data_IF_607317864218
#
_entry.id   IF_607317864218
#
_cell.length_a   1.000
_cell.length_b   1.000
_cell.length_c   1.000
_cell.angle_alpha   90.00
_cell.angle_beta   90.00
_cell.angle_gamma   90.00
#
_symmetry.space_group_name_H-M   'P 1'
#
loop_
_entity.id
_entity.type
_entity.pdbx_description
1 polymer ?
#
# COMPACT_ATOMS: atom_id res chain seq x y z
N UNK A 1 12.08 -3.11 -4.94
CA UNK A 1 10.88 -2.08 -3.74
C UNK A 1 9.73 -2.64 -4.40
N UNK A 2 8.68 -2.83 -4.20
CA UNK A 2 7.27 -3.27 -4.97
C UNK A 2 6.52 -3.06 -3.94
N UNK A 3 5.09 -1.82 -4.22
CA UNK A 3 4.31 -1.50 -3.51
C UNK A 3 2.66 -1.81 -3.74
N UNK A 4 1.83 -2.24 -3.51
CA UNK A 4 0.57 -2.21 -3.48
C UNK A 4 -0.24 -1.65 -2.27
N UNK A 5 -1.31 -1.01 -3.06
CA UNK A 5 -2.32 -0.35 -2.19
C UNK A 5 -3.35 -0.24 -2.36
N UNK A 6 -4.80 -0.43 -1.50
CA UNK A 6 -5.60 -0.94 -1.57
C UNK A 6 -7.02 0.02 -0.39
N UNK A 7 -8.04 0.24 -0.76
CA UNK A 7 -9.21 0.68 0.30
C UNK A 7 -9.59 -1.10 0.69
N UNK A 8 -10.34 -1.00 1.91
CA UNK A 8 -11.09 -1.95 2.19
C UNK A 8 -12.42 -1.68 1.28
N UNK A 9 -13.37 -2.81 1.08
CA UNK A 9 -14.35 -2.31 0.74
C UNK A 9 -15.55 -1.56 1.19
N UNK A 10 -15.52 -1.91 2.35
CA UNK A 10 -16.03 -0.33 3.30
C UNK A 10 -15.50 1.56 3.12
N UNK A 11 -14.40 0.95 2.30
CA UNK A 11 -13.32 2.09 2.17
C UNK A 11 -12.88 2.80 3.51
N UNK A 12 -13.01 2.12 5.20
CA UNK A 12 -12.35 2.62 6.30
C UNK A 12 -10.94 2.27 6.81
N UNK A 13 -10.23 1.59 6.08
CA UNK A 13 -8.97 1.64 6.24
C UNK A 13 -8.28 1.41 4.86
N UNK A 14 -7.39 2.56 4.57
CA UNK A 14 -5.90 2.00 3.43
C UNK A 14 -5.37 1.19 3.92
N UNK A 15 -5.46 -0.29 3.10
CA UNK A 15 -3.96 -1.16 3.40
C UNK A 15 -3.07 -1.25 2.25
N UNK A 16 -1.47 -0.78 2.59
CA UNK A 16 -0.89 -0.70 1.63
C UNK A 16 0.38 -2.14 2.46
N UNK A 17 0.56 -2.51 1.38
CA UNK A 17 1.52 -3.49 0.86
C UNK A 17 3.14 -2.90 0.20
N UNK A 18 4.23 -3.69 1.32
CA UNK A 18 5.77 -3.33 0.55
C UNK A 18 6.35 -4.50 0.53
N UNK A 19 7.16 -4.30 -0.07
CA UNK A 19 8.31 -5.87 -0.59
C UNK A 19 9.24 -4.92 -0.48
N UNK A 20 10.22 -5.08 0.64
CA UNK A 20 11.40 -4.64 0.45
C UNK A 20 12.98 -5.96 0.48
N UNK A 21 13.33 -6.48 -0.80
CA UNK A 21 13.98 -7.43 -1.16
C UNK A 21 15.27 -6.90 -0.83
N UNK A 22 15.94 -6.16 -0.23
CA UNK A 22 17.30 -5.33 -0.12
C UNK A 22 17.23 -6.38 1.15
N UNK A 23 18.76 -6.32 1.38
CA UNK A 23 19.76 -6.66 2.47
C UNK A 23 19.33 -5.34 3.67
N UNK A 24 19.20 -4.08 3.18
CA UNK A 24 19.38 -2.64 3.73
C UNK A 24 18.12 -2.29 4.02
N UNK A 25 18.18 -1.41 5.13
CA UNK A 25 16.17 -0.72 5.59
C UNK A 25 16.75 0.27 4.56
N UNK A 26 14.95 0.35 3.73
CA UNK A 26 14.79 1.04 3.26
C UNK A 26 13.72 2.57 3.53
N UNK A 27 13.65 3.92 3.38
CA UNK A 27 12.99 4.83 3.49
C UNK A 27 11.94 4.98 2.46
N UNK A 28 10.60 5.16 2.96
CA UNK A 28 9.51 5.69 1.99
C UNK A 28 8.61 6.94 2.58
N UNK A 29 8.79 7.67 1.74
CA UNK A 29 8.13 9.11 1.97
C UNK A 29 6.52 8.69 1.61
N UNK A 30 5.32 8.78 2.70
CA UNK A 30 4.25 8.36 2.28
C UNK A 30 3.40 9.63 1.60
N UNK A 31 3.00 9.87 0.45
CA UNK A 31 2.26 10.86 0.03
C UNK A 31 1.21 10.67 -0.31
N UNK A 32 -0.06 11.15 0.27
CA UNK A 32 -1.56 10.51 0.03
C UNK A 32 -2.29 11.54 -0.86
N UNK A 33 -2.56 11.26 -2.16
CA UNK A 33 -3.74 12.42 -2.62
C UNK A 33 -5.02 12.21 -2.77
N UNK A 34 -6.30 12.29 -2.24
CA UNK A 34 -7.46 11.92 -2.22
C UNK A 34 -7.81 11.71 -0.98
N UNK A 35 -7.19 10.93 0.30
CA UNK A 35 -7.71 10.32 1.02
C UNK A 35 -7.16 11.33 2.17
N UNK A 36 -7.15 11.23 3.50
CA UNK A 36 -6.78 11.95 4.67
C UNK A 36 -7.06 10.12 5.71
N UNK A 37 -5.68 9.96 6.38
CA UNK A 37 -5.71 9.40 7.69
C UNK A 37 -6.08 9.51 8.60
N UNK A 38 -6.46 8.88 9.90
CA UNK A 38 -6.52 8.96 11.16
C UNK A 38 -5.45 8.89 11.74
N UNK A 39 -4.63 9.33 12.72
CA UNK A 39 -3.78 9.45 13.90
C UNK A 39 -3.76 7.47 14.55
N UNK A 40 -3.73 6.62 14.03
CA UNK A 40 -3.77 5.08 13.92
C UNK A 40 -3.56 4.07 12.61
N UNK A 41 -2.97 3.38 13.32
CA UNK A 41 -2.29 2.50 12.16
C UNK A 41 -2.14 0.93 12.82
N UNK A 42 -2.19 0.29 12.05
CA UNK A 42 -1.38 -1.18 12.22
C UNK A 42 -0.49 -1.47 11.42
N UNK A 43 0.55 -2.33 11.81
CA UNK A 43 1.82 -2.93 11.28
C UNK A 43 1.64 -4.25 11.20
N UNK A 44 1.67 -5.10 9.76
CA UNK A 44 2.01 -6.28 10.38
C UNK A 44 3.22 -6.32 9.17
N UNK A 45 4.44 -7.30 9.71
CA UNK A 45 6.25 -7.34 9.36
C UNK A 45 6.13 -9.05 9.36
N UNK A 46 6.71 -9.56 8.38
CA UNK A 46 7.23 -10.87 8.27
C UNK A 46 9.04 -10.28 7.57
N UNK A 47 9.76 -10.50 8.30
CA UNK A 47 11.03 -10.69 8.15
C UNK A 47 11.92 -11.83 9.41
N UNK A 48 13.17 -11.94 9.32
CA UNK A 48 13.95 -12.86 9.47
C UNK A 48 15.50 -12.33 9.84
N UNK A 49 16.34 -12.89 10.59
CA UNK A 49 17.89 -12.44 10.69
C UNK A 49 18.36 -12.64 9.73
N UNK A 50 18.47 -13.82 9.05
CA UNK A 50 19.53 -13.66 7.79
C UNK A 50 18.35 -14.49 6.23
N UNK A 51 18.63 -14.29 5.19
CA UNK A 51 18.39 -14.93 3.77
C UNK A 51 17.84 -16.03 3.85
N UNK A 52 18.51 -16.93 4.66
CA UNK A 52 17.91 -19.06 4.46
C UNK A 52 17.53 -18.73 6.31
N UNK A 53 17.15 -18.04 7.15
CA UNK A 53 16.09 -17.82 7.92
C UNK A 53 14.45 -18.87 7.67
N UNK A 54 14.92 -19.81 8.34
CA UNK A 54 13.28 -20.62 8.52
C UNK A 54 13.14 -21.03 9.07
N UNK A 55 11.51 -21.68 9.67
CA UNK A 55 11.03 -22.69 10.94
C UNK A 55 11.40 -23.75 11.23
N UNK A 56 11.74 -24.21 11.91
CA UNK A 56 11.69 -25.79 11.61
C UNK A 56 11.35 -26.23 12.85
N UNK A 57 10.82 -27.63 13.14
CA UNK A 57 10.76 -28.88 14.21
C UNK A 57 11.22 -28.04 15.38
N UNK A 58 10.55 -27.91 16.67
CA UNK A 58 10.87 -27.76 18.05
C UNK A 58 11.94 -26.97 18.12
N UNK A 59 11.94 -26.00 17.60
CA UNK A 59 12.71 -24.44 17.68
C UNK A 59 12.04 -23.31 17.41
N UNK A 60 12.27 -22.21 18.21
CA UNK A 60 11.98 -20.80 18.22
C UNK A 60 11.50 -20.30 16.44
N UNK A 61 10.69 -19.62 15.89
CA UNK A 61 10.32 -19.47 15.06
C UNK A 61 11.41 -18.39 14.47
N UNK A 62 11.73 -18.64 13.55
CA UNK A 62 12.84 -17.48 12.91
C UNK A 62 12.49 -16.51 12.07
N UNK A 63 11.39 -17.30 11.16
CA UNK A 63 9.98 -15.98 10.51
C UNK A 63 9.48 -15.91 10.84
N UNK A 64 8.53 -14.88 11.66
CA UNK A 64 7.23 -15.18 12.08
C UNK A 64 6.70 -13.52 11.57
N UNK A 65 5.56 -13.16 11.28
CA UNK A 65 4.74 -11.98 11.94
C UNK A 65 4.47 -11.56 13.17
N UNK A 66 5.38 -10.23 12.80
CA UNK A 66 4.82 -9.38 13.85
C UNK A 66 3.97 -8.03 13.69
N UNK A 67 2.75 -8.40 14.58
CA UNK A 67 2.08 -7.14 14.50
C UNK A 67 2.42 -5.73 15.58
N UNK A 68 2.30 -4.41 15.24
CA UNK A 68 2.37 -3.24 16.06
C UNK A 68 1.68 -2.30 15.68
N UNK A 69 0.99 -1.71 16.48
CA UNK A 69 0.08 -0.86 16.98
C UNK A 69 0.88 0.43 16.77
N UNK A 70 0.75 1.43 16.01
CA UNK A 70 1.05 2.70 15.55
C UNK A 70 0.51 4.13 16.01
N UNK A 71 0.79 4.68 16.91
CA UNK A 71 0.05 6.01 17.52
C UNK A 71 -0.18 7.15 16.73
N UNK A 72 0.87 6.69 15.57
CA UNK A 72 0.48 7.49 14.69
C UNK A 72 1.43 7.19 12.97
N UNK A 73 0.96 8.04 11.80
CA UNK A 73 0.79 7.53 10.72
C UNK A 73 2.34 8.61 10.40
N UNK A 74 3.51 7.76 10.52
CA UNK A 74 4.79 8.50 10.03
C UNK A 74 4.84 8.98 8.61
N UNK A 75 5.43 9.88 8.48
CA UNK A 75 5.85 10.86 7.21
C UNK A 75 6.60 10.16 6.20
N UNK A 76 7.68 9.50 6.81
CA UNK A 76 8.46 8.75 6.50
C UNK A 76 8.43 7.24 7.04
N UNK A 77 8.24 5.97 5.88
CA UNK A 77 8.35 4.74 6.92
C UNK A 77 9.16 4.18 6.59
N UNK A 78 10.13 3.64 7.65
CA UNK A 78 11.66 2.96 7.12
C UNK A 78 11.26 1.12 7.63
N UNK A 79 11.60 1.02 6.59
CA UNK A 79 11.11 -0.51 5.66
C UNK A 79 12.18 -1.49 5.99
N UNK A 80 12.27 -2.09 7.02
CA UNK A 80 12.83 -3.50 7.42
C UNK A 80 14.32 -4.16 6.24
N UNK A 81 15.73 -4.62 6.29
CA UNK A 81 15.86 -5.76 4.81
C UNK A 81 15.06 -6.71 5.08
N UNK A 82 15.06 -7.38 3.65
CA UNK A 82 14.39 -8.51 3.41
C UNK A 82 12.78 -8.92 4.00
N UNK A 83 12.26 -8.04 3.83
CA UNK A 83 10.78 -7.69 4.63
C UNK A 83 9.61 -7.99 3.60
N UNK A 84 8.54 -8.22 3.99
CA UNK A 84 7.11 -7.67 3.60
C UNK A 84 6.50 -7.19 4.84
N UNK A 85 6.04 -6.17 4.53
CA UNK A 85 5.26 -5.04 5.40
C UNK A 85 4.03 -4.42 4.91
N UNK A 86 3.01 -4.90 6.04
CA UNK A 86 1.71 -4.62 5.63
C UNK A 86 1.11 -3.29 6.50
N UNK A 87 0.57 -1.98 6.17
CA UNK A 87 0.30 -1.56 6.96
C UNK A 87 -1.22 -1.47 6.72
N UNK A 88 -2.22 -0.88 8.02
CA UNK A 88 -3.61 -0.82 7.79
C UNK A 88 -3.81 0.72 8.49
N UNK A 89 -3.83 1.81 7.76
CA UNK A 89 -4.38 2.89 8.21
C UNK A 89 -5.83 3.21 8.20
N UNK A 90 -6.12 3.71 9.33
CA UNK A 90 -8.02 4.10 9.07
C UNK A 90 -7.84 5.33 8.52
N UNK A 91 -9.10 5.35 7.44
CA UNK A 91 -9.23 6.31 6.73
C UNK A 91 -9.90 7.32 7.04
N UNK A 92 -9.13 8.63 7.71
CA UNK A 92 -10.62 9.71 8.01
C UNK A 92 -11.75 10.24 7.25
N UNK A 93 -10.76 10.31 5.55
CA UNK A 93 -11.84 10.64 4.71
C UNK A 93 -11.50 9.99 3.73
N UNK A 94 -11.60 10.15 2.29
CA UNK A 94 -11.85 9.57 1.24
C UNK A 94 -12.32 10.20 0.16
N UNK A 95 -11.90 10.57 -1.19
CA UNK A 95 -12.45 11.72 -2.35
C UNK A 95 -13.47 10.62 -2.56
N UNK A 96 -14.46 11.10 -3.09
CA UNK A 96 -15.01 10.32 -4.15
C UNK A 96 -14.02 10.00 -5.63
N UNK A 97 -14.08 8.89 -6.07
CA UNK A 97 -13.83 8.42 -7.54
C UNK A 97 -13.80 9.72 -8.32
N UNK A 98 -13.37 10.60 -9.00
CA UNK A 98 -13.95 10.76 -9.76
C UNK A 98 -14.32 9.70 -10.84
N UNK A 99 -15.54 9.89 -11.80
CA UNK A 99 -16.04 9.01 -12.99
C UNK A 99 -14.74 9.37 -13.88
N UNK A 100 -14.15 8.58 -14.56
CA UNK A 100 -13.25 8.54 -15.95
C UNK A 100 -14.37 8.14 -16.89
N UNK A 101 -15.24 9.74 -17.18
CA UNK A 101 -15.87 8.96 -18.19
C UNK A 101 -15.05 9.29 -19.38
N UNK A 102 -14.41 7.85 -19.87
CA UNK A 102 -13.91 8.33 -21.57
C UNK A 102 -15.21 9.09 -22.75
N UNK A 103 -14.69 10.73 -22.89
CA UNK A 103 -15.13 11.38 -23.85
C UNK A 103 -14.71 10.25 -25.30
N UNK A 104 -15.43 9.27 -25.57
CA UNK A 104 -15.20 8.82 -26.33
C UNK A 104 -16.90 9.55 -27.65
N UNK A 105 -16.39 10.75 -27.66
CA UNK A 105 -17.48 11.13 -28.69
C UNK A 105 -16.98 10.84 -30.13
N UNK A 106 -17.98 9.89 -30.75
CA UNK A 106 -18.05 9.43 -32.21
C UNK A 106 -18.35 10.76 -33.26
N UNK A 107 -17.46 11.08 -33.63
CA UNK A 107 -17.01 12.34 -34.78
C UNK A 107 -17.32 11.51 -36.01
N UNK A 108 -18.99 11.61 -35.76
CA UNK A 108 -19.75 11.32 -37.10
C UNK A 108 -20.08 12.21 -38.41
N UNK A 109 -18.35 12.49 -38.78
CA UNK A 109 -17.94 13.06 -39.98
C UNK A 109 -19.68 13.08 -40.82
N UNK A 110 -20.49 13.61 -41.15
CA UNK A 110 -21.41 14.30 -41.92
C UNK A 110 -20.59 14.76 -42.98
N UNK A 111 -20.66 14.14 -44.77
CA UNK A 111 -20.13 14.34 -45.95
C UNK A 111 -21.07 15.82 -46.16
N UNK A 112 -20.55 16.99 -46.44
CA UNK A 112 -21.20 18.29 -47.09
C UNK A 112 -21.82 17.45 -48.42
N UNK A 113 -22.51 18.52 -49.08
CA UNK A 113 -23.19 17.89 -50.57
C UNK A 113 -22.52 19.45 -51.23
N UNK A 114 -22.14 18.95 -52.58
CA UNK A 114 -22.17 19.93 -53.45
C UNK A 114 -20.83 20.06 -54.15
N UNK A 115 -20.44 19.81 -55.32
CA UNK A 115 -20.16 20.31 -56.69
C UNK A 115 -20.64 19.80 -57.76
#
# INVERSE_FOLDING_TARGET
>A
MDISAAFTGDRKFLTIAIVNPTQEPQSLNLHLEGAQLANEAHMWQMTGPTRDAANALDKQPEVEVKETGLSSVPETLSIAPASITLYRFVAASVAAAKPHIEDHILSTQVPEPGR
#
